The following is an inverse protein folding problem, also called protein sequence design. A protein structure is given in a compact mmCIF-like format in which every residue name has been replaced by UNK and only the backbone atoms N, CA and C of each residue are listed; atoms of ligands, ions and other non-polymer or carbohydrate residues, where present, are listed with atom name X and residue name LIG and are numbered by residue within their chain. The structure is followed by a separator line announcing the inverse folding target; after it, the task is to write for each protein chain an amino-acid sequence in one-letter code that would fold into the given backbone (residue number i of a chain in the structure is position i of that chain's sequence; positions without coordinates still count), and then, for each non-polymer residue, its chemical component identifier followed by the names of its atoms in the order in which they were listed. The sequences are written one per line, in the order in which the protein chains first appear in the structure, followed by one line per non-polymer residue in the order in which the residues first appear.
data_IF_931728286111
#
_entry.id   IF_931728286111
#
_cell.length_a   1.000
_cell.length_b   1.000
_cell.length_c   1.000
_cell.angle_alpha   90.00
_cell.angle_beta   90.00
_cell.angle_gamma   90.00
#
_symmetry.space_group_name_H-M   'P 1'
#
loop_
_entity.id
_entity.type
_entity.pdbx_description
1 polymer ?
#
# COMPACT_ATOMS: atom_id res chain seq x y z
N UNK A 1 15.45 -55.93 3.25
CA UNK A 1 14.60 -54.34 2.50
C UNK A 1 15.32 -53.43 2.38
N UNK A 2 15.77 -52.54 1.62
CA UNK A 2 16.93 -51.80 1.54
C UNK A 2 17.03 -50.04 1.85
N UNK A 3 17.99 -49.81 1.95
CA UNK A 3 18.91 -48.32 2.34
C UNK A 3 18.31 -47.29 1.80
N UNK A 4 17.59 -47.04 0.67
CA UNK A 4 16.57 -46.18 -0.17
C UNK A 4 15.73 -45.78 0.61
N UNK A 5 15.07 -46.20 1.69
CA UNK A 5 14.31 -45.29 2.41
C UNK A 5 14.21 -44.16 3.56
N UNK A 6 15.69 -44.39 3.69
CA UNK A 6 16.37 -42.99 4.69
C UNK A 6 16.94 -42.20 3.99
N UNK A 7 16.83 -41.90 2.44
CA UNK A 7 17.43 -40.93 1.83
C UNK A 7 15.58 -39.89 1.70
N UNK A 8 14.49 -40.49 1.40
CA UNK A 8 13.53 -40.24 1.06
C UNK A 8 12.78 -38.52 2.20
N UNK A 9 13.43 -39.39 3.81
CA UNK A 9 12.81 -38.66 5.30
C UNK A 9 13.82 -37.27 5.45
N UNK A 10 15.04 -37.60 4.99
CA UNK A 10 15.46 -36.25 5.45
C UNK A 10 15.54 -35.28 4.03
N UNK A 11 15.15 -35.82 2.74
CA UNK A 11 15.76 -34.29 2.59
C UNK A 11 14.54 -33.75 1.60
N UNK A 12 13.41 -34.07 2.04
CA UNK A 12 12.01 -32.97 2.05
C UNK A 12 11.75 -32.08 3.47
N UNK A 13 12.40 -32.20 4.33
CA UNK A 13 12.78 -30.75 5.18
C UNK A 13 13.82 -29.48 4.83
N UNK A 14 14.72 -30.22 4.53
CA UNK A 14 15.83 -29.36 3.98
C UNK A 14 15.30 -28.73 2.41
N UNK A 15 14.81 -29.58 1.31
CA UNK A 15 14.38 -29.02 0.35
C UNK A 15 13.16 -27.26 0.61
N UNK A 16 12.22 -28.45 1.32
CA UNK A 16 11.47 -27.17 1.89
C UNK A 16 12.08 -25.73 2.88
N UNK A 17 12.93 -25.99 3.48
CA UNK A 17 14.00 -25.10 4.08
C UNK A 17 14.13 -23.86 3.01
N UNK A 18 14.83 -24.80 2.01
CA UNK A 18 15.64 -23.74 1.11
C UNK A 18 14.95 -22.89 0.14
N UNK A 19 13.80 -23.80 -0.37
CA UNK A 19 12.36 -22.84 -1.00
C UNK A 19 12.13 -22.07 0.06
N UNK A 20 11.86 -22.01 1.69
CA UNK A 20 11.47 -21.13 1.85
C UNK A 20 12.21 -19.50 2.11
N UNK A 21 13.13 -19.78 2.33
CA UNK A 21 14.44 -18.94 2.41
C UNK A 21 14.79 -18.49 0.71
N UNK A 22 14.21 -19.46 0.20
CA UNK A 22 14.28 -18.32 -1.73
C UNK A 22 13.02 -17.34 -1.96
N UNK A 23 12.16 -18.01 -1.29
CA UNK A 23 11.08 -17.40 -1.33
C UNK A 23 11.18 -16.27 -0.97
N UNK A 24 11.27 -16.07 0.33
CA UNK A 24 11.72 -14.52 1.70
C UNK A 24 12.73 -13.48 0.61
N UNK A 25 14.01 -14.20 0.38
CA UNK A 25 14.49 -13.15 -0.02
C UNK A 25 13.96 -12.62 -1.78
N UNK A 26 13.60 -13.41 -2.54
CA UNK A 26 12.30 -13.21 -3.73
C UNK A 26 11.26 -12.05 -3.45
N UNK A 27 10.50 -12.94 -2.49
CA UNK A 27 9.57 -11.54 -1.74
C UNK A 27 10.19 -10.08 -1.21
N UNK A 28 11.17 -10.11 -0.80
CA UNK A 28 12.05 -8.43 -0.53
C UNK A 28 12.46 -8.09 -1.39
N UNK A 29 13.28 -8.76 -2.17
CA UNK A 29 13.70 -8.18 -3.50
C UNK A 29 12.01 -7.54 -4.20
N UNK A 30 11.33 -8.05 -4.30
CA UNK A 30 9.77 -7.44 -5.04
C UNK A 30 9.54 -6.47 -4.38
N UNK A 31 9.47 -6.88 -2.85
CA UNK A 31 9.12 -5.01 -1.97
C UNK A 31 10.09 -4.27 -2.00
N UNK A 32 11.30 -4.21 -2.67
CA UNK A 32 12.23 -2.92 -3.09
C UNK A 32 12.32 -2.43 -4.38
N UNK A 33 11.83 -3.50 -5.16
CA UNK A 33 11.79 -3.18 -6.52
C UNK A 33 10.11 -2.77 -6.72
N UNK A 34 9.58 -2.81 -6.54
CA UNK A 34 8.12 -2.20 -6.56
C UNK A 34 8.12 -1.14 -5.61
N UNK A 35 8.71 -0.78 -4.42
CA UNK A 35 9.16 0.73 -3.80
C UNK A 35 9.41 1.40 -4.39
N UNK A 36 11.19 1.20 -5.11
CA UNK A 36 11.64 2.09 -6.36
C UNK A 36 11.18 2.15 -7.17
N UNK A 37 10.23 1.55 -7.87
CA UNK A 37 9.86 2.00 -9.40
C UNK A 37 8.42 2.70 -9.03
N UNK A 38 7.38 2.55 -8.02
CA UNK A 38 6.37 3.63 -7.45
C UNK A 38 7.17 4.88 -7.27
N UNK A 39 8.52 5.09 -6.11
CA UNK A 39 8.95 6.00 -6.20
C UNK A 39 9.33 7.19 -7.13
N UNK A 40 9.83 5.85 -8.13
CA UNK A 40 10.46 7.16 -9.48
C UNK A 40 8.97 7.48 -10.00
N UNK A 41 8.08 6.92 -10.25
CA UNK A 41 6.89 7.18 -11.33
C UNK A 41 5.67 8.08 -10.23
N UNK A 42 6.24 8.40 -9.05
CA UNK A 42 5.55 9.28 -8.19
C UNK A 42 6.08 10.48 -8.41
N UNK A 43 7.40 10.40 -8.09
CA UNK A 43 8.04 11.46 -7.74
C UNK A 43 8.01 12.48 -9.46
N UNK A 44 8.14 11.66 -10.60
CA UNK A 44 7.84 11.94 -11.74
C UNK A 44 6.13 12.55 -12.44
N UNK A 45 5.18 11.96 -11.78
CA UNK A 45 3.83 12.62 -11.84
C UNK A 45 3.44 13.93 -11.07
N UNK A 46 3.95 14.33 -9.53
CA UNK A 46 3.99 14.82 -8.85
C UNK A 46 4.60 15.80 -9.28
N UNK A 47 5.88 16.01 -10.25
CA UNK A 47 6.13 16.92 -10.96
C UNK A 47 5.80 17.71 -12.14
N UNK A 48 5.17 16.68 -12.47
CA UNK A 48 4.03 17.21 -13.49
C UNK A 48 2.69 17.94 -12.54
N UNK A 49 1.86 17.50 -11.92
CA UNK A 49 1.21 17.95 -11.21
C UNK A 49 1.76 19.67 -10.78
N UNK A 50 2.44 19.32 -10.29
CA UNK A 50 3.22 20.66 -9.60
C UNK A 50 2.94 21.91 -11.11
N UNK A 51 3.47 21.50 -12.37
CA UNK A 51 3.34 22.08 -13.54
C UNK A 51 2.77 22.58 -13.81
N UNK A 52 1.23 21.75 -14.14
CA UNK A 52 0.00 22.28 -14.05
C UNK A 52 -0.66 23.25 -13.02
N UNK A 53 -0.53 22.96 -11.85
CA UNK A 53 -0.49 24.31 -10.93
C UNK A 53 0.04 25.55 -11.32
N UNK A 54 1.58 25.45 -11.77
CA UNK A 54 2.59 26.68 -11.68
C UNK A 54 1.84 27.18 -13.24
N UNK A 55 1.32 26.42 -14.33
CA UNK A 55 0.71 27.02 -15.42
C UNK A 55 -0.41 27.96 -15.37
N UNK A 56 -1.08 27.03 -14.75
CA UNK A 56 -2.89 27.58 -14.08
C UNK A 56 -2.51 29.08 -13.71
N UNK A 57 -1.03 29.20 -12.30
CA UNK A 57 -1.27 30.16 -12.04
C UNK A 57 -0.67 31.55 -12.61
N UNK A 58 -0.01 31.21 -13.75
CA UNK A 58 0.87 32.28 -14.94
C UNK A 58 -0.36 32.70 -15.57
N UNK A 59 -1.07 31.80 -16.27
CA UNK A 59 -2.58 31.98 -16.79
C UNK A 59 -3.54 33.40 -16.28
N UNK A 60 -3.80 32.65 -14.86
CA UNK A 60 -4.75 33.56 -14.04
C UNK A 60 -4.00 35.00 -13.93
N UNK A 61 -2.78 34.94 -13.80
CA UNK A 61 -1.71 36.75 -13.76
C UNK A 61 -2.35 37.13 -14.67
N UNK A 62 -2.08 36.65 -16.24
CA UNK A 62 -2.46 37.63 -17.56
C UNK A 62 -3.83 37.75 -17.44
N UNK A 63 -4.57 36.81 -17.08
CA UNK A 63 -5.78 37.30 -17.39
C UNK A 63 -6.31 38.67 -16.11
N UNK A 64 -5.66 38.65 -14.96
CA UNK A 64 -5.52 39.94 -13.92
C UNK A 64 -4.90 41.02 -14.59
N UNK A 65 -3.96 40.78 -15.72
CA UNK A 65 -3.65 41.98 -15.56
C UNK A 65 -4.41 42.64 -17.04
N UNK A 66 -4.89 41.58 -18.08
CA UNK A 66 -5.91 42.17 -18.57
C UNK A 66 -7.23 43.12 -18.15
N UNK A 67 -7.52 42.61 -16.88
CA UNK A 67 -8.48 43.02 -16.09
C UNK A 67 -7.83 44.64 -15.43
N UNK A 68 -6.69 44.36 -15.15
CA UNK A 68 -6.01 45.93 -14.28
C UNK A 68 -5.88 46.51 -16.04
N UNK A 69 -5.56 46.66 -16.84
CA UNK A 69 -5.47 47.31 -18.24
C UNK A 69 -7.39 47.82 -18.51
N UNK A 70 -8.08 47.07 -18.47
CA UNK A 70 -9.45 47.46 -18.48
C UNK A 70 -9.92 48.37 -17.46
N UNK A 71 -9.61 47.90 -16.50
CA UNK A 71 -9.85 49.06 -15.30
C UNK A 71 -9.29 50.18 -15.54
N UNK A 72 -7.58 50.10 -15.88
CA UNK A 72 -7.14 51.91 -16.12
C UNK A 72 -7.59 52.60 -17.52
N UNK A 73 -8.44 52.10 -18.45
CA UNK A 73 -9.31 52.94 -19.01
C UNK A 73 -10.02 53.71 -18.73
N UNK A 74 -11.18 53.50 -18.06
CA UNK A 74 -11.89 54.07 -17.35
C UNK A 74 -11.71 55.20 -16.93
N UNK A 75 -10.25 55.25 -15.72
CA UNK A 75 -9.96 56.72 -15.32
C UNK A 75 -9.59 57.74 -16.11
N UNK A 76 -8.81 56.87 -17.09
CA UNK A 76 -7.70 57.45 -17.97
C UNK A 76 -9.48 58.21 -19.18
N UNK A 77 -10.18 57.54 -19.73
CA UNK A 77 -11.24 58.26 -20.26
C UNK A 77 -12.25 59.23 -20.17
N UNK A 78 -12.58 59.11 -18.63
CA UNK A 78 -13.19 59.81 -18.21
C UNK A 78 -12.61 61.29 -17.00
N UNK A 79 -11.56 61.31 -16.37
CA UNK A 79 -10.75 62.16 -16.06
C UNK A 79 -9.65 62.13 -16.34
N UNK A 80 -9.28 61.95 -17.69
CA UNK A 80 -7.38 62.13 -18.02
C UNK A 80 -6.50 62.01 -17.07
N UNK A 81 -7.10 60.78 -16.51
CA UNK A 81 -6.18 60.50 -15.17
C UNK A 81 -4.92 59.20 -16.07
N UNK A 82 -4.25 59.72 -16.18
CA UNK A 82 -2.97 58.54 -17.06
C UNK A 82 -2.10 57.63 -15.96
N UNK A 83 -2.10 57.75 -15.08
CA UNK A 83 -1.46 56.87 -14.05
C UNK A 83 -1.53 55.91 -14.02
N UNK A 84 -2.90 55.01 -14.38
CA UNK A 84 -3.48 53.73 -13.98
C UNK A 84 -2.56 52.98 -15.03
N UNK A 85 -2.91 53.84 -17.00
CA UNK A 85 -2.24 53.29 -17.60
C UNK A 85 -0.59 53.28 -17.72
N UNK A 86 0.41 53.71 -16.81
CA UNK A 86 1.49 54.08 -16.56
C UNK A 86 2.14 52.93 -15.73
N UNK A 87 1.05 52.87 -14.32
CA UNK A 87 1.30 51.50 -13.42
C UNK A 87 1.41 50.09 -13.57
N UNK A 88 0.90 49.73 -15.26
CA UNK A 88 0.92 48.41 -15.88
C UNK A 88 2.10 48.09 -16.58
N UNK A 89 3.35 49.24 -16.21
CA UNK A 89 4.49 48.89 -16.22
C UNK A 89 5.49 48.23 -15.77
N UNK A 90 4.94 47.43 -14.48
CA UNK A 90 5.93 46.91 -13.58
C UNK A 90 5.48 45.40 -14.31
N UNK A 91 4.66 44.83 -14.98
CA UNK A 91 4.42 43.40 -15.27
C UNK A 91 4.61 43.52 -16.55
N UNK A 92 5.76 42.72 -17.23
CA UNK A 92 6.39 42.50 -18.37
C UNK A 92 5.48 41.27 -19.03
N UNK A 93 4.35 41.40 -19.58
CA UNK A 93 3.48 40.39 -19.71
C UNK A 93 4.48 39.32 -21.06
N UNK A 94 4.82 39.72 -22.00
CA UNK A 94 5.46 39.27 -22.56
C UNK A 94 6.75 38.10 -22.36
N UNK A 95 7.33 38.11 -20.61
CA UNK A 95 7.57 37.33 -20.06
C UNK A 95 6.90 36.39 -19.57
N UNK A 96 5.70 36.77 -19.01
CA UNK A 96 4.83 36.32 -18.12
C UNK A 96 4.23 34.92 -19.25
N UNK A 97 3.89 36.05 -20.62
CA UNK A 97 3.09 34.90 -21.52
C UNK A 97 4.19 33.66 -22.21
N UNK A 98 5.74 33.91 -22.26
CA UNK A 98 6.61 33.35 -22.77
C UNK A 98 7.08 32.43 -21.51
N UNK A 99 7.04 32.63 -20.04
CA UNK A 99 7.04 31.48 -19.29
C UNK A 99 5.72 30.45 -18.73
N UNK A 100 4.54 31.21 -19.35
CA UNK A 100 3.33 29.68 -19.59
C UNK A 100 3.94 29.27 -21.14
N UNK A 101 4.07 29.57 -21.90
CA UNK A 101 4.34 28.92 -23.07
C UNK A 101 5.30 27.48 -23.01
N UNK A 102 6.31 28.02 -22.55
CA UNK A 102 7.27 26.82 -21.82
C UNK A 102 6.35 25.86 -21.02
N UNK A 103 5.75 26.69 -19.78
CA UNK A 103 5.35 25.94 -19.02
C UNK A 103 4.16 24.62 -19.55
N UNK A 104 4.03 25.19 -20.06
CA UNK A 104 2.15 24.45 -20.57
C UNK A 104 2.72 23.68 -22.17
N UNK A 105 4.18 24.07 -22.43
CA UNK A 105 4.41 23.09 -24.06
C UNK A 105 4.84 21.68 -24.01
N UNK A 106 5.22 20.97 -22.57
CA UNK A 106 5.42 19.25 -22.22
C UNK A 106 3.90 19.15 -21.94
N UNK A 107 2.76 20.02 -21.64
CA UNK A 107 1.72 19.58 -20.83
C UNK A 107 0.18 19.60 -21.35
N UNK A 108 0.42 20.38 -22.67
CA UNK A 108 -1.16 20.77 -23.54
C UNK A 108 -0.56 20.19 -24.78
N UNK A 109 -2.11 19.21 -25.17
CA UNK A 109 -2.29 18.63 -26.68
C UNK A 109 -1.58 19.69 -27.81
N UNK A 110 -0.96 19.34 -28.84
CA UNK A 110 -0.40 20.03 -30.17
C UNK A 110 -1.60 21.31 -30.74
N UNK A 111 -3.02 21.13 -30.36
CA UNK A 111 -4.12 21.28 -30.94
C UNK A 111 -4.23 22.87 -30.29
N UNK A 112 -3.86 23.07 -29.44
CA UNK A 112 -3.89 24.26 -28.65
C UNK A 112 -2.63 25.73 -29.28
N UNK A 113 -2.39 25.08 -29.58
CA UNK A 113 -1.16 25.86 -30.64
C UNK A 113 -1.66 27.14 -31.61
N UNK A 114 -2.43 27.20 -32.10
CA UNK A 114 -3.60 28.25 -32.48
C UNK A 114 -4.22 29.02 -31.04
N UNK A 115 -4.36 28.85 -29.64
CA UNK A 115 -5.02 29.51 -28.75
C UNK A 115 -3.73 30.07 -28.10
N UNK A 116 -2.43 30.16 -27.95
CA UNK A 116 -1.38 30.56 -27.85
C UNK A 116 -0.41 31.76 -29.04
N UNK A 117 -1.19 31.35 -30.30
CA UNK A 117 -1.03 32.39 -31.09
C UNK A 117 -2.02 33.34 -31.17
N UNK A 118 -3.53 33.32 -30.89
CA UNK A 118 -4.25 34.19 -30.79
C UNK A 118 -3.93 35.04 -29.72
N UNK A 119 -3.54 34.53 -28.35
CA UNK A 119 -3.18 35.07 -26.97
C UNK A 119 -2.10 36.26 -27.29
N UNK A 120 -0.98 35.73 -27.79
CA UNK A 120 0.09 36.32 -28.15
C UNK A 120 -0.06 37.43 -29.52
N UNK A 121 -0.98 37.32 -30.17
CA UNK A 121 -1.59 38.22 -31.42
C UNK A 121 -2.21 39.46 -30.19
N UNK A 122 -3.17 38.67 -29.84
CA UNK A 122 -4.01 39.91 -28.75
C UNK A 122 -3.49 40.49 -27.32
N UNK A 123 -2.35 40.46 -26.71
CA UNK A 123 -1.43 40.65 -25.86
C UNK A 123 -0.65 41.64 -26.32
N UNK A 124 -0.19 41.58 -28.03
CA UNK A 124 0.93 42.69 -28.25
C UNK A 124 -0.11 43.90 -29.13
N UNK A 125 -1.49 43.49 -29.42
CA UNK A 125 -2.26 44.72 -30.12
C UNK A 125 -2.16 45.67 -28.62
N UNK A 126 -2.78 44.75 -27.71
CA UNK A 126 -2.86 45.57 -26.41
C UNK A 126 -1.63 46.70 -26.37
N UNK A 127 -0.71 46.05 -26.04
CA UNK A 127 0.50 46.55 -25.40
C UNK A 127 0.55 47.80 -26.56
N UNK A 128 0.98 47.34 -27.67
CA UNK A 128 0.89 48.89 -28.68
C UNK A 128 -0.05 49.53 -28.16
N UNK A 129 -0.88 49.43 -28.78
CA UNK A 129 -2.20 50.54 -28.18
C UNK A 129 -2.06 51.17 -27.14
N UNK A 130 -1.41 50.78 -26.08
CA UNK A 130 -1.36 51.62 -24.78
C UNK A 130 -0.03 52.29 -24.76
N UNK A 131 1.54 51.86 -25.46
CA UNK A 131 2.39 52.56 -25.92
C UNK A 131 1.87 53.61 -26.59
N UNK A 132 0.98 53.38 -28.01
CA UNK A 132 0.79 54.51 -28.98
C UNK A 132 -0.20 55.90 -27.97
N UNK A 133 -1.50 55.40 -27.33
CA UNK A 133 -1.66 55.67 -26.15
C UNK A 133 -1.24 56.65 -25.50
N UNK A 134 0.02 56.36 -24.93
CA UNK A 134 0.65 57.41 -23.95
C UNK A 134 1.73 57.98 -24.94
N UNK A 135 1.71 57.37 -26.21
CA UNK A 135 2.74 58.46 -26.79
C UNK A 135 2.60 59.96 -26.86
N UNK A 136 0.87 59.77 -27.80
CA UNK A 136 0.11 60.68 -27.75
C UNK A 136 -0.28 61.58 -27.01
N UNK A 137 -0.90 60.99 -26.12
CA UNK A 137 -0.95 61.99 -24.78
C UNK A 137 0.16 62.92 -23.98
N UNK A 138 1.71 61.92 -24.18
CA UNK A 138 3.24 62.91 -23.94
C UNK A 138 3.31 64.50 -24.86
N UNK A 139 2.44 63.89 -25.81
CA UNK A 139 3.20 65.32 -26.87
C UNK A 139 1.72 66.19 -26.52
N UNK A 140 0.37 65.34 -25.83
CA UNK A 140 -0.35 66.55 -25.65
C UNK A 140 -0.93 67.45 -24.88
N UNK A 141 -0.40 66.70 -23.52
CA UNK A 141 -0.38 67.11 -22.03
C UNK A 141 0.60 67.78 -21.24
N UNK A 142 1.90 67.64 -21.97
CA UNK A 142 3.19 68.28 -21.81
C UNK A 142 3.63 67.81 -20.61
N UNK A 143 3.31 66.05 -20.62
CA UNK A 143 3.95 64.87 -19.83
C UNK A 143 5.38 64.53 -20.25
N UNK A 144 6.51 65.08 -19.79
CA UNK A 144 7.59 64.70 -20.55
C UNK A 144 8.15 63.20 -20.30
N UNK A 145 8.45 62.59 -21.60
CA UNK A 145 9.04 61.46 -21.92
C UNK A 145 9.96 60.54 -21.19
N UNK A 146 10.48 61.14 -20.07
CA UNK A 146 11.31 60.73 -19.19
C UNK A 146 10.70 59.86 -17.85
N UNK A 147 9.07 60.20 -17.63
CA UNK A 147 8.30 59.83 -16.88
C UNK A 147 7.88 58.85 -17.65
N UNK A 148 7.92 58.01 -19.02
CA UNK A 148 7.10 57.46 -19.23
C UNK A 148 8.45 56.38 -19.72
N UNK A 149 7.69 54.71 -20.15
CA UNK A 149 8.29 53.83 -20.52
C UNK A 149 9.22 53.85 -21.53
N UNK A 150 10.60 53.69 -21.70
CA UNK A 150 11.31 53.82 -22.63
C UNK A 150 10.47 53.49 -24.04
N UNK A 151 10.17 52.71 -24.02
CA UNK A 151 9.85 52.16 -25.47
C UNK A 151 8.14 52.88 -26.19
N UNK A 152 7.90 53.90 -25.04
CA UNK A 152 7.50 55.23 -25.55
C UNK A 152 7.84 56.18 -26.41
N UNK A 153 9.02 56.64 -25.73
CA UNK A 153 9.96 56.87 -27.18
C UNK A 153 10.11 56.86 -28.42
N UNK A 154 9.83 55.26 -28.24
CA UNK A 154 10.31 54.58 -29.83
C UNK A 154 9.57 54.39 -30.33
N UNK A 155 8.02 54.44 -29.71
CA UNK A 155 6.59 54.90 -30.94
C UNK A 155 6.84 56.22 -31.68
N UNK A 156 6.67 55.87 -33.02
CA UNK A 156 6.35 56.71 -34.07
C UNK A 156 5.18 56.91 -34.34
N UNK A 157 4.70 58.44 -34.22
CA UNK A 157 3.08 59.08 -34.67
C UNK A 157 3.62 59.33 -36.34
N UNK A 158 2.28 58.83 -36.74
CA UNK A 158 2.45 59.61 -38.52
C UNK A 158 2.71 61.02 -38.59
N UNK A 159 2.74 61.41 -39.64
CA UNK A 159 3.13 62.96 -40.12
C UNK A 159 1.44 63.75 -39.84
N UNK A 160 0.59 62.91 -39.99
CA UNK A 160 -0.95 63.94 -39.77
C UNK A 160 -1.28 63.88 -38.13
N UNK A 161 -0.83 63.18 -37.69
CA UNK A 161 -0.90 63.05 -36.22
C UNK A 161 0.33 64.02 -35.37
N UNK A 162 1.29 64.04 -35.68
CA UNK A 162 2.39 64.96 -35.64
C UNK A 162 1.56 66.44 -35.51
N UNK A 163 0.92 66.80 -36.31
CA UNK A 163 0.17 68.27 -36.88
C UNK A 163 -0.94 68.39 -36.11
N UNK A 164 -1.46 67.30 -35.35
CA UNK A 164 -2.68 67.84 -34.91
C UNK A 164 -2.61 68.55 -33.31
N UNK A 165 -3.41 69.35 -33.27
CA UNK A 165 -3.11 69.57 -31.95
C UNK A 165 -3.42 68.77 -30.05
N UNK A 166 -2.75 69.74 -29.71
CA UNK A 166 -2.79 68.80 -27.94
C UNK A 166 -3.91 68.00 -27.74
N UNK A 167 -5.56 69.28 -27.39
CA UNK A 167 -6.72 68.34 -27.57
C UNK A 167 -7.08 67.28 -28.25
N UNK A 168 -6.51 67.33 -29.47
CA UNK A 168 -6.74 66.31 -31.03
C UNK A 168 -6.07 65.07 -30.28
N UNK A 169 -5.05 65.22 -30.27
CA UNK A 169 -3.85 64.02 -29.54
C UNK A 169 -4.46 63.27 -28.55
N UNK A 170 -4.93 63.92 -27.58
CA UNK A 170 -5.55 63.62 -26.36
C UNK A 170 -6.76 62.68 -26.82
N UNK A 171 -7.63 63.47 -27.50
CA UNK A 171 -9.10 62.94 -27.78
C UNK A 171 -8.84 61.20 -28.22
N UNK A 172 -7.72 61.58 -29.61
CA UNK A 172 -7.07 60.43 -30.22
C UNK A 172 -6.67 59.18 -29.14
N UNK A 173 -6.22 59.22 -28.82
CA UNK A 173 -5.37 58.38 -27.80
C UNK A 173 -6.52 58.11 -26.85
N UNK A 174 -8.11 58.24 -26.40
CA UNK A 174 -8.89 57.43 -26.05
C UNK A 174 -9.86 57.04 -27.38
N UNK A 175 -10.06 57.49 -28.18
CA UNK A 175 -10.68 57.01 -29.56
C UNK A 175 -9.60 55.46 -29.22
N UNK A 176 -8.55 55.39 -29.44
CA UNK A 176 -7.59 54.19 -29.82
C UNK A 176 -8.32 52.90 -28.42
N UNK A 177 -7.89 53.49 -27.83
CA UNK A 177 -8.27 52.52 -26.81
C UNK A 177 -9.58 52.17 -26.47
N UNK A 178 -10.85 52.79 -26.59
CA UNK A 178 -11.99 52.40 -26.67
C UNK A 178 -12.47 51.94 -27.83
N UNK A 179 -11.49 51.57 -28.67
CA UNK A 179 -11.69 50.82 -30.15
C UNK A 179 -12.50 50.04 -29.86
N UNK A 180 -12.95 49.01 -30.99
CA UNK A 180 -13.64 47.88 -30.74
C UNK A 180 -12.22 46.71 -31.17
N UNK A 181 -11.31 47.43 -31.37
CA UNK A 181 -10.31 46.00 -31.49
C UNK A 181 -9.51 46.02 -30.37
N UNK A 182 -9.50 46.73 -29.40
CA UNK A 182 -8.67 46.77 -27.96
C UNK A 182 -9.88 46.06 -27.01
N UNK A 183 -11.35 46.30 -27.33
CA UNK A 183 -11.86 45.39 -26.94
C UNK A 183 -12.09 44.25 -27.07
N UNK A 184 -12.47 43.73 -27.91
CA UNK A 184 -12.51 42.42 -28.57
C UNK A 184 -10.76 41.60 -28.10
N UNK A 185 -9.46 42.47 -28.21
CA UNK A 185 -8.28 42.14 -27.76
C UNK A 185 -8.43 41.82 -26.29
N UNK A 186 -9.22 42.81 -25.38
CA UNK A 186 -9.34 42.62 -24.09
C UNK A 186 -10.12 40.82 -23.68
N UNK A 187 -11.22 41.48 -24.23
CA UNK A 187 -12.58 39.89 -24.18
C UNK A 187 -11.82 38.71 -24.30
N UNK A 188 -11.05 38.35 -25.77
CA UNK A 188 -10.37 37.27 -26.06
C UNK A 188 -9.26 36.75 -25.38
N UNK A 189 -8.47 37.61 -24.55
CA UNK A 189 -6.91 36.91 -23.76
C UNK A 189 -7.82 36.87 -22.54
N UNK A 190 -8.25 37.95 -22.08
CA UNK A 190 -8.77 37.63 -20.68
C UNK A 190 -9.80 35.87 -20.49
N UNK A 191 -10.62 35.64 -21.49
CA UNK A 191 -11.26 34.77 -21.57
C UNK A 191 -10.74 33.26 -22.52
N UNK A 192 -9.31 33.26 -22.84
CA UNK A 192 -8.85 32.20 -23.61
C UNK A 192 -7.54 32.19 -22.52
N UNK A 193 -7.25 32.87 -21.74
CA UNK A 193 -6.07 32.61 -20.22
C UNK A 193 -7.24 32.12 -19.61
N UNK A 194 -8.36 32.99 -18.87
CA UNK A 194 -9.26 32.11 -17.74
C UNK A 194 -9.67 30.52 -17.86
N UNK A 195 -9.77 30.06 -19.58
CA UNK A 195 -10.50 29.08 -19.66
C UNK A 195 -9.23 28.17 -19.99
N UNK A 196 -7.75 28.56 -19.90
CA UNK A 196 -6.66 28.18 -20.07
C UNK A 196 -6.44 27.69 -18.81
N UNK A 197 -6.79 28.79 -17.81
CA UNK A 197 -5.97 28.34 -16.53
C UNK A 197 -7.15 27.45 -15.91
N UNK A 198 -8.33 27.69 -16.06
CA UNK A 198 -9.09 26.53 -15.23
C UNK A 198 -8.72 25.28 -15.48
N UNK A 199 -8.56 24.75 -17.28
CA UNK A 199 -8.47 23.48 -17.88
C UNK A 199 -7.11 22.67 -17.16
N UNK A 200 -6.01 24.23 -16.93
CA UNK A 200 -4.87 23.55 -16.33
C UNK A 200 -4.92 23.06 -14.66
N UNK A 201 -5.76 23.93 -14.32
CA UNK A 201 -6.06 23.40 -12.63
C UNK A 201 -6.76 22.52 -12.46
N UNK A 202 -7.69 21.62 -13.55
CA UNK A 202 -8.42 20.69 -13.42
C UNK A 202 -7.33 20.00 -13.64
N UNK A 203 -6.40 19.79 -14.45
CA UNK A 203 -5.92 18.26 -14.51
C UNK A 203 -4.83 18.30 -13.58
N UNK A 204 -4.37 19.49 -13.15
CA UNK A 204 -3.51 19.36 -11.79
C UNK A 204 -4.44 18.65 -10.76
N UNK A 205 -5.65 19.23 -10.87
CA UNK A 205 -6.62 18.48 -9.97
C UNK A 205 -6.61 16.56 -10.14
N UNK A 206 -6.77 16.44 -11.28
CA UNK A 206 -7.11 14.77 -11.85
C UNK A 206 -5.74 14.18 -11.33
N UNK A 207 -4.87 15.06 -11.80
CA UNK A 207 -3.46 14.07 -11.80
C UNK A 207 -3.26 13.57 -9.95
N UNK A 208 -3.31 14.79 -9.85
CA UNK A 208 -3.30 14.96 -7.99
C UNK A 208 -3.87 13.65 -7.39
N UNK A 209 -5.23 13.79 -7.79
CA UNK A 209 -6.61 12.44 -7.43
C UNK A 209 -6.01 11.00 -7.98
N UNK A 210 -5.31 11.13 -9.01
CA UNK A 210 -4.83 9.72 -9.71
C UNK A 210 -3.21 9.07 -9.04
N UNK A 211 -3.17 10.05 -8.57
CA UNK A 211 -1.29 9.95 -7.46
C UNK A 211 -1.50 9.30 -6.13
N UNK A 212 -2.86 10.00 -5.53
CA UNK A 212 -3.42 9.57 -4.01
C UNK A 212 -3.99 7.92 -4.11
N UNK A 213 -4.80 8.08 -5.36
CA UNK A 213 -5.51 6.95 -5.40
C UNK A 213 -4.49 5.51 -5.82
N UNK A 214 -3.38 5.71 -6.62
CA UNK A 214 -1.90 5.00 -6.84
C UNK A 214 -1.55 4.66 -5.32
N UNK A 215 -0.95 5.49 -4.91
CA UNK A 215 -0.44 5.65 -3.30
C UNK A 215 -1.50 4.61 -2.57
N UNK A 216 -2.49 4.92 -2.27
CA UNK A 216 -3.51 4.02 -1.33
C UNK A 216 -3.17 2.75 -1.93
N UNK A 217 -3.33 2.56 -3.25
CA UNK A 217 -3.41 0.93 -3.92
C UNK A 217 -2.26 0.32 -3.38
N UNK A 218 -0.86 1.11 -3.27
CA UNK A 218 0.29 0.91 -3.16
C UNK A 218 0.87 0.23 -1.55
N UNK A 219 0.15 1.14 -0.69
CA UNK A 219 0.01 0.94 0.75
C UNK A 219 -0.30 -0.34 0.67
N UNK A 220 -1.99 0.07 0.36
CA UNK A 220 -2.47 -1.78 1.00
C UNK A 220 -1.85 -2.98 0.34
N UNK A 221 -1.55 -3.11 -0.92
CA UNK A 221 -0.41 -3.80 -1.78
C UNK A 221 0.75 -4.70 -0.89
N UNK A 222 1.63 -3.61 -0.25
CA UNK A 222 2.58 -3.54 0.44
C UNK A 222 2.02 -4.15 1.85
N UNK A 223 1.32 -3.40 2.45
CA UNK A 223 0.65 -3.95 3.64
C UNK A 223 0.42 -5.60 3.93
N UNK A 224 -0.34 -6.06 2.68
CA UNK A 224 -1.22 -7.29 2.33
C UNK A 224 0.11 -8.15 2.52
N UNK A 225 1.01 -8.38 1.87
CA UNK A 225 2.08 -8.49 1.49
C UNK A 225 3.42 -8.62 2.97
N UNK A 226 3.10 -7.55 3.49
CA UNK A 226 4.09 -7.48 4.68
C UNK A 226 3.10 -8.76 5.76
N UNK A 227 2.00 -8.20 6.01
CA UNK A 227 1.29 -9.43 6.71
C UNK A 227 1.26 -10.91 6.73
N UNK A 228 0.98 -11.01 5.34
CA UNK A 228 1.54 -12.37 5.16
C UNK A 228 2.81 -12.64 4.88
N UNK A 229 3.95 -12.36 5.09
CA UNK A 229 5.38 -12.51 5.38
C UNK A 229 5.43 -12.97 6.59
N UNK A 230 5.17 -11.74 7.90
CA UNK A 230 4.72 -11.86 9.23
C UNK A 230 4.09 -13.38 9.55
N UNK A 231 3.04 -13.42 8.74
CA UNK A 231 2.48 -14.57 9.38
C UNK A 231 2.81 -16.22 8.68
N UNK A 232 3.79 -16.10 8.05
CA UNK A 232 4.08 -17.41 7.34
C UNK A 232 5.22 -17.75 8.39
N UNK A 233 6.47 -16.28 8.68
CA UNK A 233 7.66 -16.34 9.56
C UNK A 233 6.77 -17.07 11.41
N UNK A 234 5.79 -16.69 11.55
CA UNK A 234 5.09 -17.02 12.66
C UNK A 234 5.15 -18.22 12.93
N UNK A 235 4.21 -18.95 11.75
CA UNK A 235 3.81 -20.36 11.62
C UNK A 235 4.90 -21.18 11.40
N UNK A 236 5.96 -20.80 10.97
CA UNK A 236 7.53 -21.77 10.63
C UNK A 236 8.02 -21.40 12.28
N UNK A 237 8.15 -20.29 13.30
CA UNK A 237 8.89 -20.62 14.13
C UNK A 237 8.00 -21.52 15.12
N UNK A 238 6.47 -21.69 15.55
CA UNK A 238 5.81 -22.50 16.19
C UNK A 238 5.59 -23.84 15.87
N UNK A 239 6.08 -24.10 14.63
CA UNK A 239 6.45 -25.48 14.33
C UNK A 239 7.53 -25.89 14.50
N UNK A 240 8.86 -25.37 14.29
CA UNK A 240 9.86 -25.32 15.04
C UNK A 240 10.28 -25.44 16.40
N UNK A 241 9.39 -24.86 17.24
CA UNK A 241 9.12 -25.19 18.54
C UNK A 241 8.48 -26.34 19.36
N UNK A 242 7.48 -26.57 18.58
CA UNK A 242 7.06 -27.81 18.78
C UNK A 242 7.85 -28.85 18.32
N UNK A 243 8.27 -29.19 17.34
CA UNK A 243 9.40 -30.22 16.81
C UNK A 243 10.29 -30.53 18.18
N UNK A 244 11.00 -29.36 18.48
CA UNK A 244 12.50 -29.11 19.41
C UNK A 244 12.01 -29.69 21.07
N UNK A 245 10.97 -29.51 21.04
CA UNK A 245 10.11 -29.11 22.70
C UNK A 245 9.87 -31.30 22.65
N UNK A 246 9.13 -31.32 21.81
CA UNK A 246 9.04 -33.03 21.60
C UNK A 246 9.95 -33.60 21.40
N UNK A 247 11.54 -33.77 20.53
CA UNK A 247 12.51 -33.98 20.38
C UNK A 247 13.05 -34.27 22.19
N UNK A 248 13.42 -33.37 22.67
CA UNK A 248 14.03 -32.69 23.98
C UNK A 248 13.08 -34.17 24.94
N UNK A 249 11.77 -33.92 25.10
CA UNK A 249 11.21 -34.48 25.82
C UNK A 249 11.04 -36.04 25.55
N UNK A 250 11.05 -36.16 24.38
CA UNK A 250 11.76 -38.11 23.94
C UNK A 250 13.17 -38.26 24.70
N UNK A 251 14.08 -37.87 24.56
CA UNK A 251 15.48 -38.03 25.03
C UNK A 251 15.25 -38.26 26.80
N UNK A 252 14.48 -37.10 27.08
CA UNK A 252 14.44 -36.79 28.64
C UNK A 252 13.89 -38.59 29.17
N UNK A 253 12.80 -38.71 28.57
CA UNK A 253 12.07 -40.16 28.44
C UNK A 253 13.09 -41.65 28.48
N UNK A 254 13.07 -41.30 27.54
CA UNK A 254 14.48 -42.15 26.95
C UNK A 254 15.78 -42.86 28.45
N UNK A 255 16.19 -41.54 28.37
CA UNK A 255 17.10 -41.42 29.99
C UNK A 255 16.41 -41.86 30.82
N UNK A 256 15.25 -41.78 31.36
CA UNK A 256 14.63 -42.52 33.14
C UNK A 256 14.16 -43.90 32.07
N UNK A 257 13.91 -44.21 31.14
CA UNK A 257 13.27 -45.37 30.92
C UNK A 257 14.53 -46.29 31.02
N UNK A 258 15.95 -45.91 31.08
CA UNK A 258 16.80 -46.79 30.97
C UNK A 258 17.47 -47.18 32.03
N UNK A 259 17.03 -46.47 33.23
CA UNK A 259 17.56 -46.12 34.89
C UNK A 259 16.35 -47.03 35.96
N UNK A 260 15.15 -47.22 34.97
CA UNK A 260 14.15 -47.76 35.70
C UNK A 260 14.48 -49.62 36.53
N UNK A 261 14.20 -49.43 37.37
CA UNK A 261 14.51 -51.11 38.67
C UNK A 261 13.02 -51.56 37.85
N UNK A 262 12.06 -51.47 37.64
CA UNK A 262 10.77 -52.11 38.02
C UNK A 262 9.65 -51.46 36.60
N UNK A 263 8.66 -52.44 36.36
CA UNK A 263 8.10 -51.94 35.00
C UNK A 263 6.98 -51.49 35.20
N UNK A 264 6.60 -51.42 36.68
CA UNK A 264 5.22 -50.40 37.18
C UNK A 264 6.07 -49.06 36.86
N UNK A 265 7.34 -48.58 37.73
CA UNK A 265 7.75 -47.10 37.20
C UNK A 265 7.87 -46.99 35.75
N UNK A 266 8.48 -47.78 35.04
CA UNK A 266 8.07 -47.45 33.44
C UNK A 266 7.19 -47.29 32.80
N UNK A 267 5.69 -47.92 33.12
CA UNK A 267 4.52 -47.69 32.72
C UNK A 267 3.94 -45.99 33.30
N UNK A 268 4.53 -46.14 34.61
CA UNK A 268 4.06 -44.91 34.94
C UNK A 268 4.70 -44.02 34.50
N UNK A 269 6.14 -43.28 33.97
CA UNK A 269 6.64 -42.48 33.55
C UNK A 269 6.41 -42.58 31.95
N UNK A 270 5.93 -43.56 31.45
CA UNK A 270 5.31 -43.20 29.93
C UNK A 270 3.89 -42.39 29.89
N UNK A 271 3.15 -42.91 30.56
CA UNK A 271 2.21 -42.21 31.36
C UNK A 271 1.93 -40.88 31.34
N UNK A 272 3.15 -40.38 32.52
CA UNK A 272 3.34 -38.99 32.69
C UNK A 272 3.93 -38.41 31.77
N UNK A 273 4.57 -39.09 30.47
CA UNK A 273 5.35 -38.27 29.48
C UNK A 273 4.12 -38.39 28.50
N UNK A 274 3.16 -39.35 28.34
CA UNK A 274 1.90 -38.68 27.59
C UNK A 274 1.16 -37.48 27.62
N UNK A 275 1.18 -37.47 29.20
CA UNK A 275 0.36 -36.24 29.50
C UNK A 275 0.76 -35.20 29.49
N UNK A 276 1.72 -34.97 29.00
CA UNK A 276 3.15 -33.62 28.71
C UNK A 276 2.69 -33.28 27.76
N UNK A 277 2.62 -34.43 26.65
CA UNK A 277 1.88 -33.91 25.09
C UNK A 277 0.87 -34.03 24.49
N UNK A 278 -0.07 -35.11 25.26
CA UNK A 278 -1.71 -35.16 24.59
C UNK A 278 -2.50 -34.73 25.91
N UNK A 279 -2.34 -34.70 27.00
CA UNK A 279 -3.17 -34.42 27.97
C UNK A 279 -4.18 -36.28 28.45
N UNK A 280 -4.19 -36.60 29.28
CA UNK A 280 -5.66 -37.36 29.61
C UNK A 280 -5.81 -37.55 30.43
N UNK A 281 -7.61 -37.73 30.84
CA UNK A 281 -8.45 -37.94 31.98
C UNK A 281 -8.36 -39.18 32.39
N UNK A 282 -8.20 -40.16 31.62
CA UNK A 282 -7.78 -41.85 32.05
C UNK A 282 -6.90 -42.07 31.38
N UNK A 283 -6.03 -43.12 32.00
CA UNK A 283 -4.57 -44.04 31.43
C UNK A 283 -5.05 -45.31 31.96
N UNK A 284 -4.48 -46.28 31.15
CA UNK A 284 -4.44 -47.91 31.66
C UNK A 284 -2.96 -48.36 30.82
N UNK A 285 -2.42 -49.22 31.54
CA UNK A 285 -1.17 -49.92 30.77
C UNK A 285 -1.32 -51.05 31.05
N UNK A 286 -1.54 -52.04 30.19
CA UNK A 286 -1.10 -53.76 30.45
C UNK A 286 -0.25 -54.35 29.16
N UNK A 287 0.34 -55.40 30.27
CA UNK A 287 1.24 -56.27 29.34
C UNK A 287 0.59 -57.46 28.72
N UNK A 288 0.67 -58.17 27.45
CA UNK A 288 0.64 -58.60 27.02
C UNK A 288 1.09 -60.38 27.39
N UNK A 289 0.88 -61.42 28.24
CA UNK A 289 1.17 -62.69 28.52
C UNK A 289 1.23 -63.76 26.98
N UNK A 290 1.76 -63.96 26.74
CA UNK A 290 1.31 -65.01 25.17
C UNK A 290 1.17 -66.60 26.03
N UNK A 291 1.68 -66.94 26.89
CA UNK A 291 1.58 -68.25 27.82
C UNK A 291 -0.04 -68.20 27.80
N UNK A 292 -0.75 -67.55 28.97
CA UNK A 292 -2.08 -67.41 28.91
C UNK A 292 -2.88 -66.46 27.86
N UNK A 293 -2.46 -66.34 27.07
CA UNK A 293 -3.17 -65.43 26.12
C UNK A 293 -4.25 -64.85 26.86
N UNK A 294 -3.60 -63.53 27.60
CA UNK A 294 -4.66 -62.65 28.35
C UNK A 294 -3.38 -61.72 28.42
N UNK A 295 -3.95 -60.06 29.00
CA UNK A 295 -3.73 -58.98 29.35
C UNK A 295 -3.41 -59.02 30.60
N UNK A 296 -2.27 -58.52 31.55
CA UNK A 296 -2.20 -58.23 32.80
C UNK A 296 -2.20 -56.43 32.84
N UNK A 297 -2.95 -55.70 33.71
CA UNK A 297 -3.10 -54.24 33.70
C UNK A 297 -1.92 -54.17 34.77
N UNK A 298 -0.76 -53.03 34.43
CA UNK A 298 0.41 -52.69 35.24
C UNK A 298 -0.31 -51.62 36.03
N UNK A 299 -0.95 -50.88 35.52
CA UNK A 299 -1.09 -49.77 36.43
C UNK A 299 -2.46 -48.97 35.38
N UNK A 300 -3.27 -48.49 36.39
CA UNK A 300 -4.60 -47.71 35.83
C UNK A 300 -4.85 -46.22 36.81
N UNK A 301 -5.09 -45.64 35.95
CA UNK A 301 -5.62 -44.13 36.48
C UNK A 301 -6.93 -43.57 35.83
N UNK A 302 -7.72 -42.78 36.66
CA UNK A 302 -8.83 -42.47 36.34
C UNK A 302 -8.93 -40.62 36.93
N UNK A 303 -9.51 -39.60 36.43
CA UNK A 303 -10.18 -38.65 36.86
C UNK A 303 -11.12 -38.86 37.98
N UNK A 304 -10.85 -38.58 39.06
CA UNK A 304 -12.02 -39.01 39.96
C UNK A 304 -12.62 -37.50 40.83
N UNK A 305 -13.05 -36.74 40.98
CA UNK A 305 -13.47 -35.36 41.50
C UNK A 305 -12.58 -34.68 41.04
N UNK A 306 -11.77 -34.67 39.99
CA UNK A 306 -11.27 -33.48 39.40
C UNK A 306 -9.55 -33.64 39.89
N UNK A 307 -9.64 -34.99 40.41
CA UNK A 307 -7.86 -36.16 41.16
C UNK A 307 -7.51 -36.92 39.82
N UNK A 308 -6.62 -37.40 39.93
CA UNK A 308 -5.75 -38.17 39.33
C UNK A 308 -6.12 -39.70 40.52
N UNK A 309 -6.20 -40.18 40.36
CA UNK A 309 -6.42 -41.23 41.37
C UNK A 309 -6.22 -42.81 40.69
N UNK A 310 -4.81 -42.93 41.33
CA UNK A 310 -4.99 -45.12 41.02
C UNK A 310 -6.04 -45.30 41.37
N UNK A 311 -6.66 -46.38 40.14
CA UNK A 311 -7.36 -47.36 40.45
C UNK A 311 -6.72 -48.89 40.05
N UNK A 312 -7.63 -49.87 40.69
CA UNK A 312 -7.44 -51.19 40.65
C UNK A 312 -8.20 -51.80 39.80
N UNK A 313 -7.95 -52.71 38.99
CA UNK A 313 -8.37 -52.99 37.73
C UNK A 313 -8.18 -54.69 37.58
N UNK A 314 -9.58 -55.61 36.94
CA UNK A 314 -9.14 -56.78 37.20
C UNK A 314 -7.72 -57.32 36.53
N UNK A 315 -6.99 -57.91 37.34
CA UNK A 315 -5.56 -58.28 37.01
C UNK A 315 -5.29 -59.16 36.08
N UNK A 316 -6.26 -60.06 35.06
CA UNK A 316 -6.09 -60.80 33.85
C UNK A 316 -7.29 -60.33 33.33
N UNK A 317 -7.07 -60.13 32.00
CA UNK A 317 -8.32 -60.36 30.81
C UNK A 317 -8.40 -60.54 29.40
N UNK A 318 -8.74 -61.39 28.80
CA UNK A 318 -8.83 -61.78 27.45
C UNK A 318 -8.43 -60.76 26.39
N UNK A 319 -8.43 -60.95 25.30
CA UNK A 319 -7.66 -60.18 23.94
C UNK A 319 -9.04 -59.74 23.39
N UNK A 320 -9.55 -58.44 23.41
CA UNK A 320 -10.90 -57.93 22.89
C UNK A 320 -10.56 -57.27 21.28
N UNK A 321 -11.67 -56.85 20.67
CA UNK A 321 -11.24 -56.37 18.88
C UNK A 321 -10.59 -55.70 19.10
N UNK A 322 -10.06 -54.39 19.96
CA UNK A 322 -9.08 -53.47 19.34
C UNK A 322 -7.80 -54.25 20.27
N UNK A 323 -7.84 -54.46 21.28
CA UNK A 323 -6.46 -55.05 21.98
C UNK A 323 -5.84 -56.10 21.16
N UNK A 324 -6.46 -57.03 19.90
CA UNK A 324 -5.68 -57.62 18.85
C UNK A 324 -5.73 -56.92 18.20
N UNK A 325 -6.30 -55.58 17.46
CA UNK A 325 -5.56 -54.88 16.37
C UNK A 325 -4.52 -54.03 17.00
N UNK A 326 -4.52 -53.50 18.29
CA UNK A 326 -3.27 -53.10 18.92
C UNK A 326 -1.93 -54.18 19.15
N UNK A 327 -1.78 -55.36 19.26
CA UNK A 327 -1.08 -56.14 19.16
C UNK A 327 -0.49 -56.47 17.35
N UNK A 328 -1.81 -56.29 16.41
CA UNK A 328 -0.98 -56.32 15.51
C UNK A 328 -0.30 -54.91 14.88
N UNK A 329 -0.21 -54.01 15.48
CA UNK A 329 0.90 -53.18 15.80
C UNK A 329 -0.42 -51.67 15.21
N UNK A 330 -1.51 -51.75 15.43
CA UNK A 330 -2.30 -50.11 15.23
C UNK A 330 -2.36 -49.51 16.51
N UNK A 331 -1.94 -48.35 15.73
CA UNK A 331 -2.44 -47.21 17.21
C UNK A 331 -3.60 -46.92 16.81
N UNK A 332 -4.95 -46.81 17.43
CA UNK A 332 -5.88 -46.71 17.01
C UNK A 332 -6.38 -45.11 17.64
N UNK A 333 -7.45 -44.37 17.21
CA UNK A 333 -7.81 -43.38 17.83
C UNK A 333 -9.33 -43.35 17.37
N UNK A 334 -10.54 -43.21 18.76
CA UNK A 334 -11.84 -43.00 18.86
C UNK A 334 -12.16 -42.02 19.17
N UNK A 335 -13.02 -41.05 18.49
CA UNK A 335 -13.48 -40.02 19.04
C UNK A 335 -15.56 -40.38 19.20
N UNK A 336 -15.49 -40.38 19.88
CA UNK A 336 -17.54 -40.72 20.46
C UNK A 336 -18.31 -39.49 19.75
N UNK A 337 -19.31 -39.66 19.31
CA UNK A 337 -20.06 -39.18 18.32
C UNK A 337 -19.47 -38.83 16.74
N UNK A 338 -18.53 -39.34 16.37
CA UNK A 338 -18.29 -39.68 14.76
C UNK A 338 -18.15 -40.90 14.55
N UNK A 339 -18.51 -41.27 12.81
CA UNK A 339 -18.22 -42.35 12.51
C UNK A 339 -17.21 -43.20 12.81
N UNK A 340 -16.71 -43.12 13.53
CA UNK A 340 -15.46 -43.77 14.41
C UNK A 340 -16.04 -44.14 15.71
N UNK A 341 -17.05 -45.01 15.83
CA UNK A 341 -17.57 -45.67 17.60
C UNK A 341 -16.46 -46.08 18.17
N UNK A 342 -16.21 -46.49 19.26
CA UNK A 342 -15.58 -47.59 19.67
C UNK A 342 -16.28 -48.89 19.43
N UNK A 343 -15.43 -50.28 19.29
CA UNK A 343 -16.55 -51.45 19.42
C UNK A 343 -17.57 -51.42 20.40
N UNK A 344 -18.26 -52.64 21.11
CA UNK A 344 -19.53 -52.79 21.98
C UNK A 344 -18.70 -53.64 22.73
N UNK A 345 -17.71 -54.40 22.48
CA UNK A 345 -16.65 -55.36 23.63
C UNK A 345 -16.20 -54.54 24.26
N UNK A 346 -15.50 -53.72 24.35
CA UNK A 346 -15.35 -52.66 25.91
C UNK A 346 -15.40 -53.02 26.71
N UNK A 347 -14.87 -52.62 27.94
CA UNK A 347 -15.38 -52.62 29.42
C UNK A 347 -15.11 -51.09 29.98
N UNK A 348 -15.85 -50.37 30.44
CA UNK A 348 -15.91 -49.04 31.25
C UNK A 348 -14.97 -49.33 32.01
N UNK A 349 -14.00 -48.72 33.01
CA UNK A 349 -13.35 -48.45 34.16
C UNK A 349 -13.54 -46.78 34.66
N UNK A 350 -13.09 -47.36 36.01
CA UNK A 350 -12.71 -45.93 37.01
C UNK A 350 -14.66 -45.39 37.03
N UNK A 351 -14.40 -44.10 36.80
CA UNK A 351 -15.87 -43.61 36.93
C UNK A 351 -16.86 -43.63 35.38
N UNK A 352 -17.54 -44.43 35.77
CA UNK A 352 -18.40 -44.79 34.56
C UNK A 352 -19.46 -43.92 34.27
N UNK A 353 -19.78 -43.15 35.15
CA UNK A 353 -20.75 -41.50 35.05
C UNK A 353 -19.86 -41.20 34.19
N UNK A 354 -18.70 -41.04 33.40
CA UNK A 354 -18.37 -39.99 32.69
C UNK A 354 -17.43 -40.84 31.51
N UNK A 355 -18.48 -40.94 30.84
CA UNK A 355 -17.95 -41.81 29.57
C UNK A 355 -16.77 -40.92 28.83
N UNK A 356 -15.94 -41.85 28.19
CA UNK A 356 -14.18 -40.80 27.77
C UNK A 356 -14.90 -40.12 26.16
N UNK A 357 -14.96 -39.17 25.74
CA UNK A 357 -15.22 -38.53 24.76
C UNK A 357 -13.91 -38.84 23.86
N UNK A 358 -13.35 -39.50 24.15
CA UNK A 358 -12.32 -39.81 22.95
C UNK A 358 -11.28 -41.00 23.72
N UNK A 359 -10.86 -42.15 23.16
CA UNK A 359 -10.27 -42.95 23.18
C UNK A 359 -9.15 -43.73 22.23
N UNK A 360 -7.69 -43.93 22.71
CA UNK A 360 -6.34 -43.64 22.25
C UNK A 360 -5.81 -44.80 22.44
N UNK A 361 -5.32 -46.07 21.70
CA UNK A 361 -4.86 -47.43 22.20
C UNK A 361 -3.45 -47.04 21.35
N UNK A 362 -2.54 -47.82 22.12
CA UNK A 362 -0.92 -47.50 21.22
C UNK A 362 -0.19 -48.97 21.99
N UNK A 363 0.70 -49.63 20.64
CA UNK A 363 0.94 -50.53 21.50
C UNK A 363 2.84 -50.07 21.75
N UNK A 364 3.06 -50.76 22.90
CA UNK A 364 4.06 -50.43 23.51
C UNK A 364 4.87 -51.63 22.96
N UNK A 365 6.26 -51.18 22.47
CA UNK A 365 6.99 -52.40 22.14
C UNK A 365 8.22 -52.19 22.59
N UNK A 366 9.09 -53.63 22.50
CA UNK A 366 10.39 -53.81 23.11
C UNK A 366 11.12 -53.47 21.68
N UNK A 367 11.93 -52.23 21.43
CA UNK A 367 12.64 -52.39 20.21
C UNK A 367 13.47 -53.43 19.98
N UNK A 368 13.26 -53.73 18.42
CA UNK A 368 13.90 -54.71 17.96
C UNK A 368 15.41 -54.93 18.60
N UNK A 369 15.62 -55.87 19.49
CA UNK A 369 16.59 -56.59 19.33
C UNK A 369 17.11 -57.13 17.20
N UNK A 370 17.17 -56.46 16.96
CA UNK A 370 17.69 -57.19 15.21
C UNK A 370 18.57 -58.34 15.34
#
# INVERSE_FOLDING_TARGET
MTEKRKTYVDFLPHARKRLAAGLHIAAVVLLVVIGVTAWLTLTREIRKANAYFQASHQAHALTRYTLMFQHAIEPFTRLGNWMPLMALQTTNWADEFQRLERATQPLVPKNDSSRFRDIRRNLRKLHDARLYALRLLSEGTSLPLEQLPKEVAEVTLSKEEQELSAPLKVRRAIELLESPTVEQALLSVRNDTWNLSETLHLYGIQLANRIENQLLGIFLGLGLLVLILIGSLRVDLWLRRGEIALSQAFVELGEKLSSVGSTHEACRLIVEAADRFIGWDSASVALWDPQTSSFQTVLAFDEIEGKRTPITLDRQYPANSISRRVLAGESLLFLRGTKREPPDDLRPFGDESQVSKSLMYVPIRLGERT
#
